data_IF_861975590779
#
_entry.id   IF_861975590779
#
_cell.length_a   1.000
_cell.length_b   1.000
_cell.length_c   1.000
_cell.angle_alpha   90.00
_cell.angle_beta   90.00
_cell.angle_gamma   90.00
#
_symmetry.space_group_name_H-M   'P 1'
#
loop_
_entity.id
_entity.type
_entity.pdbx_description
1 polymer ?
#
# COMPACT_ATOMS: atom_id res chain seq x y z
N UNK A 1 -22.72 -1.35 -60.51
CA UNK A 1 -21.58 -0.56 -59.93
C UNK A 1 -21.03 0.46 -60.01
N UNK A 2 -20.97 1.15 -58.90
CA UNK A 2 -20.50 2.20 -58.54
C UNK A 2 -19.15 2.34 -57.89
N UNK A 3 -18.65 3.26 -58.86
CA UNK A 3 -17.01 3.69 -58.36
C UNK A 3 -16.83 3.83 -57.11
N UNK A 4 -15.13 3.61 -56.98
CA UNK A 4 -14.86 4.17 -55.18
C UNK A 4 -14.09 5.10 -55.54
N UNK A 5 -15.10 6.04 -54.81
CA UNK A 5 -14.06 7.39 -54.77
C UNK A 5 -12.68 7.23 -53.91
N UNK A 6 -11.70 7.68 -54.33
CA UNK A 6 -10.72 8.35 -53.85
C UNK A 6 -10.55 8.93 -52.79
N UNK A 7 -9.76 7.99 -51.74
CA UNK A 7 -9.74 8.76 -50.00
C UNK A 7 -8.15 8.74 -49.54
N UNK A 8 -7.77 9.42 -49.90
CA UNK A 8 -6.12 9.20 -49.57
C UNK A 8 -5.99 10.19 -48.22
N UNK A 9 -5.92 9.76 -47.36
CA UNK A 9 -5.37 10.48 -46.17
C UNK A 9 -4.18 11.31 -46.32
N UNK A 10 -4.14 12.21 -46.26
CA UNK A 10 -3.00 13.44 -46.04
C UNK A 10 -1.78 12.71 -44.99
N UNK A 11 0.03 13.08 -45.15
CA UNK A 11 0.76 12.49 -44.19
C UNK A 11 0.68 13.61 -42.95
N UNK A 12 -0.09 13.44 -42.08
CA UNK A 12 0.14 13.85 -40.59
C UNK A 12 1.63 13.43 -40.27
N UNK A 13 2.55 14.57 -39.75
CA UNK A 13 3.38 14.60 -39.09
C UNK A 13 3.57 13.57 -38.21
N UNK A 14 4.48 12.72 -38.05
CA UNK A 14 5.04 11.84 -37.00
C UNK A 14 5.77 12.67 -35.83
N UNK A 15 4.37 13.10 -34.95
CA UNK A 15 5.05 13.81 -33.59
C UNK A 15 6.12 12.82 -33.03
N UNK A 16 6.91 13.35 -32.56
CA UNK A 16 8.06 12.42 -31.63
C UNK A 16 7.36 11.85 -30.80
N UNK A 17 8.02 10.69 -30.06
CA UNK A 17 7.45 10.10 -28.49
C UNK A 17 7.88 10.89 -27.95
N UNK A 18 6.58 11.70 -27.09
CA UNK A 18 7.36 12.36 -25.93
C UNK A 18 8.22 11.60 -24.86
N UNK A 19 8.87 11.93 -24.75
CA UNK A 19 10.03 11.65 -23.93
C UNK A 19 9.07 11.47 -22.06
N UNK A 20 8.66 9.80 -22.42
CA UNK A 20 8.51 9.02 -21.40
C UNK A 20 9.61 10.04 -19.97
N UNK A 21 8.98 11.03 -19.36
CA UNK A 21 10.29 11.54 -18.06
C UNK A 21 9.72 10.21 -16.97
N UNK A 22 11.43 9.90 -16.83
CA UNK A 22 12.19 8.81 -16.39
C UNK A 22 11.11 9.89 -14.73
N UNK A 23 10.38 8.79 -13.97
CA UNK A 23 9.97 9.28 -12.80
C UNK A 23 11.00 9.35 -11.95
N UNK A 24 12.07 10.37 -11.76
CA UNK A 24 13.63 10.67 -10.86
C UNK A 24 12.69 10.68 -9.50
N UNK A 25 12.69 9.49 -8.66
CA UNK A 25 12.20 9.07 -7.58
C UNK A 25 11.34 9.90 -6.82
N UNK A 26 10.18 9.27 -6.94
CA UNK A 26 9.06 9.11 -6.34
C UNK A 26 9.98 8.32 -4.72
N UNK A 27 10.38 8.83 -3.82
CA UNK A 27 10.81 8.04 -2.98
C UNK A 27 9.06 6.97 -2.40
N UNK A 28 9.44 5.65 -2.51
CA UNK A 28 8.57 4.10 -2.77
C UNK A 28 7.49 5.25 -1.43
N UNK A 29 6.02 4.65 -1.89
CA UNK A 29 5.35 5.34 -0.54
C UNK A 29 5.58 5.29 0.46
N UNK A 30 6.36 5.99 1.44
CA UNK A 30 6.17 5.28 3.20
C UNK A 30 5.21 4.61 3.52
N UNK A 31 5.93 3.78 3.73
CA UNK A 31 4.88 2.43 3.87
C UNK A 31 3.95 2.46 4.48
N UNK A 32 2.54 3.10 4.14
CA UNK A 32 1.27 3.41 4.71
C UNK A 32 0.53 2.67 5.49
N UNK A 33 0.64 2.86 6.91
CA UNK A 33 0.34 1.75 7.74
C UNK A 33 -1.60 2.29 7.47
N UNK A 34 -2.21 0.86 6.76
CA UNK A 34 -4.34 1.23 6.97
C UNK A 34 -3.94 0.35 8.07
N UNK A 35 -5.48 1.03 8.73
CA UNK A 35 -6.23 -0.17 9.49
C UNK A 35 -6.64 -0.54 8.67
N UNK A 36 -7.13 -1.98 8.94
CA UNK A 36 -8.13 -2.97 8.23
C UNK A 36 -9.03 -3.82 9.06
N UNK A 37 -9.83 -4.36 8.31
CA UNK A 37 -10.41 -4.92 9.03
C UNK A 37 -11.51 -6.05 7.79
N UNK A 38 -11.41 -7.42 8.28
CA UNK A 38 -12.32 -8.26 7.48
C UNK A 38 -14.23 -7.65 7.07
N UNK A 39 -14.34 -8.07 6.25
CA UNK A 39 -16.10 -7.69 5.46
C UNK A 39 -17.15 -8.34 6.60
N UNK A 40 -17.62 -7.55 6.83
CA UNK A 40 -18.84 -8.50 7.44
C UNK A 40 -19.58 -9.63 6.33
N UNK A 41 -19.70 -10.63 7.03
CA UNK A 41 -20.30 -12.04 6.22
C UNK A 41 -19.11 -12.57 5.48
N UNK A 42 -17.79 -12.25 5.63
CA UNK A 42 -16.91 -13.20 5.17
C UNK A 42 -16.68 -14.51 6.20
N UNK A 43 -17.16 -15.92 5.99
CA UNK A 43 -17.05 -17.17 6.79
C UNK A 43 -15.34 -17.44 7.96
N UNK A 44 -15.80 -16.96 8.88
CA UNK A 44 -14.11 -17.78 9.95
C UNK A 44 -14.57 -16.22 11.07
N UNK A 45 -15.02 -14.93 11.18
CA UNK A 45 -15.14 -13.92 12.02
C UNK A 45 -15.31 -14.25 12.91
N UNK A 46 -14.36 -15.18 14.19
CA UNK A 46 -14.66 -14.99 15.36
C UNK A 46 -14.51 -13.70 16.13
N UNK A 47 -14.06 -12.39 15.66
CA UNK A 47 -13.85 -11.25 15.91
C UNK A 47 -14.25 -9.72 14.88
N UNK A 48 -14.68 -9.19 15.04
CA UNK A 48 -13.97 -8.06 14.19
C UNK A 48 -13.12 -7.24 14.74
N UNK A 49 -11.76 -7.96 14.55
CA UNK A 49 -10.33 -7.18 15.17
C UNK A 49 -10.15 -6.16 13.66
N UNK A 50 -10.12 -5.24 13.83
CA UNK A 50 -8.56 -4.38 13.38
C UNK A 50 -7.62 -4.59 13.66
N UNK A 51 -6.75 -4.78 12.22
CA UNK A 51 -5.13 -4.68 12.16
C UNK A 51 -4.90 -3.56 11.17
N UNK A 52 -3.43 -3.48 11.82
CA UNK A 52 -2.91 -2.30 11.28
C UNK A 52 -2.20 -3.48 9.93
N UNK A 53 -2.11 -2.82 8.88
CA UNK A 53 -1.05 -3.47 7.66
C UNK A 53 -0.51 -2.26 6.74
N UNK A 54 0.09 -2.85 6.18
CA UNK A 54 1.14 -2.28 4.90
C UNK A 54 0.67 -3.26 3.94
N UNK A 55 1.46 -2.49 2.65
CA UNK A 55 1.26 -3.38 0.75
C UNK A 55 2.97 -3.49 1.16
N UNK A 56 2.84 -4.81 0.30
CA UNK A 56 3.92 -5.42 -0.06
C UNK A 56 3.59 -5.17 -1.95
N UNK A 57 5.04 -5.30 -1.93
CA UNK A 57 5.53 -5.20 -3.58
C UNK A 57 4.63 -6.39 -4.38
N UNK A 58 3.91 -7.66 -3.95
CA UNK A 58 2.94 -8.15 -4.43
C UNK A 58 1.83 -7.94 -4.43
N UNK A 59 1.48 -6.34 -4.29
CA UNK A 59 0.00 -6.61 -3.94
C UNK A 59 -0.89 -7.24 -2.91
N UNK A 60 -0.40 -7.84 -1.72
CA UNK A 60 -0.30 -7.92 -0.22
C UNK A 60 -0.87 -7.45 0.97
N UNK A 61 -1.46 -7.38 1.67
CA UNK A 61 -1.74 -6.64 2.69
C UNK A 61 -1.24 -7.56 3.98
N UNK A 62 -0.42 -6.94 4.64
CA UNK A 62 0.48 -7.66 5.48
C UNK A 62 -0.01 -7.15 6.63
N UNK A 63 -0.01 -7.80 7.66
CA UNK A 63 -0.37 -6.67 9.05
C UNK A 63 0.58 -7.00 9.77
N UNK A 64 0.86 -5.98 10.55
CA UNK A 64 2.01 -5.84 11.41
C UNK A 64 2.11 -7.34 12.66
N UNK A 65 0.80 -7.87 12.78
CA UNK A 65 0.96 -8.48 13.78
C UNK A 65 1.44 -10.16 12.72
N UNK A 66 1.97 -10.28 11.63
CA UNK A 66 2.33 -11.43 10.61
C UNK A 66 1.34 -12.50 10.03
N UNK A 67 0.03 -11.60 9.66
CA UNK A 67 -0.83 -12.20 9.24
C UNK A 67 -1.10 -11.41 7.90
N UNK A 68 -0.66 -12.31 7.03
CA UNK A 68 -1.18 -11.75 5.43
C UNK A 68 -2.74 -11.76 4.93
N UNK A 69 -3.25 -11.02 4.81
CA UNK A 69 -4.74 -10.26 4.01
C UNK A 69 -4.73 -10.18 2.64
N UNK A 70 -5.92 -10.78 2.15
CA UNK A 70 -6.14 -10.54 0.70
C UNK A 70 -6.81 -8.92 1.08
N UNK A 71 -6.77 -8.38 -0.09
CA UNK A 71 -6.99 -6.96 -0.31
C UNK A 71 -8.81 -7.04 -0.28
N UNK A 72 -8.87 -8.13 -1.04
CA UNK A 72 -10.69 -8.33 -1.71
C UNK A 72 -11.02 -8.59 -0.74
N UNK A 73 -11.04 -9.47 0.45
CA UNK A 73 -11.68 -9.28 1.61
C UNK A 73 -11.91 -8.61 2.51
N UNK A 74 -11.35 -7.53 2.81
CA UNK A 74 -10.99 -6.54 4.15
C UNK A 74 -11.47 -5.52 3.28
N UNK A 75 -11.52 -4.10 4.22
CA UNK A 75 -12.09 -2.80 4.45
C UNK A 75 -11.41 -2.04 5.18
N UNK A 76 -10.68 -1.07 5.01
CA UNK A 76 -10.11 -0.08 5.67
C UNK A 76 -11.36 0.46 7.14
N UNK A 77 -10.59 0.72 8.06
CA UNK A 77 -12.01 0.89 9.79
C UNK A 77 -11.23 1.66 10.35
N UNK A 78 -11.87 2.46 11.27
CA UNK A 78 -11.26 3.50 12.18
C UNK A 78 -11.45 3.07 13.47
N UNK A 79 -11.39 1.54 14.01
CA UNK A 79 -11.28 1.24 14.82
C UNK A 79 -10.09 0.66 15.67
N UNK A 80 -9.67 0.46 16.82
CA UNK A 80 -8.70 0.46 17.94
C UNK A 80 -7.72 -1.10 17.05
N UNK A 81 -6.88 -1.05 16.56
CA UNK A 81 -6.00 -2.51 15.96
C UNK A 81 -5.83 -3.65 17.02
N UNK A 82 -5.86 -4.36 16.80
CA UNK A 82 -5.47 -5.21 17.65
C UNK A 82 -4.12 -5.34 18.20
N UNK A 83 -4.19 -5.41 19.92
CA UNK A 83 -3.21 -5.53 20.55
C UNK A 83 -1.91 -5.09 20.30
N UNK A 84 -1.68 -6.73 19.13
CA UNK A 84 -0.20 -7.11 19.20
C UNK A 84 0.27 -6.24 17.72
N UNK A 85 -1.05 -5.81 16.95
CA UNK A 85 -0.36 -4.40 15.99
C UNK A 85 -0.09 -3.56 16.72
N UNK A 86 -0.81 -2.91 18.04
CA UNK A 86 -0.61 -1.31 18.93
C UNK A 86 0.56 -1.84 19.07
N UNK A 87 1.46 -3.07 19.79
CA UNK A 87 2.52 -3.11 20.39
C UNK A 87 3.77 -3.36 19.42
N UNK A 88 3.57 -3.65 18.31
CA UNK A 88 4.64 -3.60 17.32
C UNK A 88 4.96 -1.78 16.31
N UNK A 89 3.22 -1.67 16.95
CA UNK A 89 3.47 0.17 16.35
C UNK A 89 4.44 0.80 17.42
N UNK A 90 3.88 1.12 18.27
CA UNK A 90 4.52 1.83 19.59
C UNK A 90 6.23 1.40 19.52
N UNK A 91 6.27 0.31 19.41
CA UNK A 91 7.95 -0.13 19.27
C UNK A 91 8.83 0.46 17.90
N UNK A 92 8.26 0.48 17.24
CA UNK A 92 8.34 0.99 15.50
C UNK A 92 8.25 2.93 15.95
N UNK A 93 7.77 3.36 16.54
CA UNK A 93 7.44 4.81 16.98
C UNK A 93 8.27 5.11 17.84
N UNK A 94 8.45 4.36 18.08
CA UNK A 94 10.12 4.67 19.37
C UNK A 94 11.04 4.70 17.87
N UNK A 95 11.55 6.09 17.53
CA UNK A 95 13.33 5.81 17.07
C UNK A 95 14.16 5.48 17.84
N UNK A 96 15.11 5.16 17.90
CA UNK A 96 16.42 4.51 18.56
C UNK A 96 16.19 5.43 19.74
N UNK A 97 16.17 5.24 20.68
CA UNK A 97 16.25 6.16 21.80
C UNK A 97 17.94 5.70 22.33
N UNK A 98 18.81 6.93 21.90
CA UNK A 98 20.28 6.78 22.13
C UNK A 98 20.59 6.83 23.40
N UNK A 99 19.79 7.42 24.76
CA UNK A 99 20.49 7.23 26.12
C UNK A 99 20.23 6.65 26.77
N UNK A 100 20.33 5.34 26.54
CA UNK A 100 20.35 3.64 27.50
C UNK A 100 21.99 3.59 27.11
N UNK A 101 23.14 4.32 27.04
CA UNK A 101 24.67 3.85 27.19
C UNK A 101 25.52 5.28 28.00
N UNK A 102 24.54 5.95 29.30
CA UNK A 102 25.08 6.51 29.62
C UNK A 102 24.42 6.18 31.26
N UNK A 103 23.48 5.44 31.60
CA UNK A 103 23.49 5.07 33.23
C UNK A 103 23.88 4.32 33.71
N UNK A 104 25.43 3.77 33.65
CA UNK A 104 26.40 2.79 34.29
C UNK A 104 27.15 4.38 34.70
N UNK A 105 26.26 4.34 36.07
CA UNK A 105 26.60 3.22 37.36
C UNK A 105 28.38 3.26 37.90
N UNK A 106 28.87 4.72 38.56
CA UNK A 106 30.39 4.60 38.71
C UNK A 106 30.66 6.10 39.63
#
# INVERSE_FOLDING_TARGET
>A
MPAFHDCQPEPGTVALPEMVDADHGRPPPEPTVLNVRYRAGIVGERARVVHAATWTPRDVLITLCGMPLDPSLVEESTGMPCMRCIRIAARRARPDDPDQRGIDGG
#
